data_IF_625270980512
#
_entry.id   IF_625270980512
#
_cell.length_a   1.000
_cell.length_b   1.000
_cell.length_c   1.000
_cell.angle_alpha   90.00
_cell.angle_beta   90.00
_cell.angle_gamma   90.00
#
_symmetry.space_group_name_H-M   'P 1'
#
loop_
_entity.id
_entity.type
_entity.pdbx_description
1 polymer ?
#
# COMPACT_ATOMS: atom_id res chain seq x y z
N UNK A 1 -23.81 -15.43 -5.62
CA UNK A 1 -22.74 -16.29 -6.13
C UNK A 1 -21.96 -14.66 -6.48
N UNK A 2 -22.19 -13.45 -6.79
CA UNK A 2 -21.17 -12.43 -6.60
C UNK A 2 -20.95 -12.00 -5.45
N UNK A 3 -21.37 -11.70 -4.42
CA UNK A 3 -20.92 -11.20 -3.25
C UNK A 3 -20.00 -12.12 -2.37
N UNK A 4 -20.20 -13.20 -2.53
CA UNK A 4 -18.45 -14.20 -2.48
C UNK A 4 -17.58 -13.68 -3.12
N UNK A 5 -17.77 -13.65 -4.84
CA UNK A 5 -16.69 -12.96 -5.53
C UNK A 5 -16.23 -11.81 -5.26
N UNK A 6 -16.73 -10.56 -4.71
CA UNK A 6 -16.53 -9.31 -4.02
C UNK A 6 -15.82 -9.66 -2.63
N UNK A 7 -16.06 -10.27 -1.65
CA UNK A 7 -15.34 -10.72 -0.23
C UNK A 7 -14.06 -11.27 -0.44
N UNK A 8 -13.91 -12.79 -1.38
CA UNK A 8 -12.86 -12.95 -1.52
C UNK A 8 -11.72 -12.55 -2.16
N UNK A 9 -12.45 -11.68 -3.36
CA UNK A 9 -11.04 -10.64 -3.87
C UNK A 9 -10.37 -10.05 -3.12
N UNK A 10 -11.07 -9.24 -1.86
CA UNK A 10 -10.68 -8.85 -1.31
C UNK A 10 -9.54 -9.62 -0.32
N UNK A 11 -9.86 -10.20 0.54
CA UNK A 11 -8.80 -11.33 1.11
C UNK A 11 -7.58 -12.33 0.38
N UNK A 12 -7.92 -12.33 -1.07
CA UNK A 12 -6.86 -12.75 -2.01
C UNK A 12 -5.95 -11.88 -2.18
N UNK A 13 -5.96 -10.40 -2.22
CA UNK A 13 -5.33 -9.67 -2.52
C UNK A 13 -4.55 -9.54 -1.29
N UNK A 14 -5.37 -8.92 0.24
CA UNK A 14 -4.78 -9.17 1.18
C UNK A 14 -3.56 -10.11 1.57
N UNK A 15 -3.45 -11.19 1.03
CA UNK A 15 -2.79 -12.08 1.69
C UNK A 15 -1.66 -12.04 -0.19
N UNK A 16 -2.26 -11.70 -1.00
CA UNK A 16 -0.83 -11.52 -2.01
C UNK A 16 0.18 -10.28 -2.03
N UNK A 17 -1.01 -9.37 -1.08
CA UNK A 17 0.46 -8.42 -0.78
C UNK A 17 1.01 -8.51 0.49
N UNK A 18 0.56 -9.25 1.42
CA UNK A 18 1.46 -9.78 2.50
C UNK A 18 2.89 -10.59 2.00
N UNK A 19 2.51 -11.56 0.82
CA UNK A 19 3.69 -12.43 0.48
C UNK A 19 4.52 -11.67 -0.22
N UNK A 20 4.11 -10.62 -1.09
CA UNK A 20 5.06 -9.41 -2.22
C UNK A 20 6.17 -8.87 -1.03
N UNK A 21 5.27 -8.17 0.03
CA UNK A 21 6.24 -7.27 0.69
C UNK A 21 7.42 -8.55 1.37
N UNK A 22 6.93 -9.90 2.05
CA UNK A 22 8.10 -10.79 2.27
C UNK A 22 9.09 -11.06 1.45
N UNK A 23 8.79 -10.99 -0.29
CA UNK A 23 9.83 -11.26 -1.25
C UNK A 23 10.54 -9.80 -1.40
N UNK A 24 9.83 -9.10 -1.20
CA UNK A 24 10.63 -7.14 -1.64
C UNK A 24 11.67 -7.57 -0.34
N UNK A 25 11.56 -7.79 0.99
CA UNK A 25 12.33 -7.33 1.56
C UNK A 25 13.61 -8.64 1.93
N UNK A 26 13.19 -9.75 1.61
CA UNK A 26 14.24 -10.59 1.12
C UNK A 26 15.16 -10.35 0.08
N UNK A 27 14.82 -9.33 -1.32
CA UNK A 27 15.58 -9.17 -2.31
C UNK A 27 16.40 -7.77 -1.88
N UNK A 28 15.40 -6.84 -1.16
CA UNK A 28 16.37 -5.34 -0.48
C UNK A 28 17.26 -6.21 0.38
N UNK A 29 17.57 -6.85 1.26
CA UNK A 29 18.58 -7.51 2.01
C UNK A 29 19.21 -7.83 1.42
N UNK A 30 19.43 -8.93 0.51
CA UNK A 30 20.39 -9.01 -0.61
C UNK A 30 20.68 -8.11 -1.30
N UNK A 31 20.45 -6.95 -1.28
CA UNK A 31 21.42 -5.95 -2.54
C UNK A 31 21.12 -5.10 -1.33
N UNK A 32 21.49 -5.11 -0.14
CA UNK A 32 22.07 -4.24 0.92
C UNK A 32 20.90 -2.61 0.60
N UNK A 33 19.70 -2.85 0.20
CA UNK A 33 18.76 -1.69 0.39
C UNK A 33 17.84 -1.68 1.50
N UNK A 34 17.48 -0.72 1.76
CA UNK A 34 16.36 -0.68 3.14
C UNK A 34 15.02 -0.12 2.48
N UNK A 35 14.03 -0.91 3.04
CA UNK A 35 12.94 -0.59 2.97
C UNK A 35 12.35 -0.15 4.58
N UNK A 36 10.84 1.01 4.56
CA UNK A 36 10.71 1.36 4.79
C UNK A 36 9.03 1.83 5.06
N UNK A 37 8.25 0.87 6.13
CA UNK A 37 7.18 1.03 6.49
C UNK A 37 6.19 2.56 6.66
N UNK A 38 5.74 2.78 6.33
CA UNK A 38 4.62 4.08 6.49
C UNK A 38 3.32 3.14 6.76
N UNK A 39 2.40 4.65 7.96
CA UNK A 39 1.78 4.05 8.29
C UNK A 39 0.48 4.18 7.33
N UNK A 40 -0.43 3.08 7.62
CA UNK A 40 -1.60 2.88 6.40
C UNK A 40 -1.94 3.91 6.37
N UNK A 41 -2.73 4.93 7.45
CA UNK A 41 -3.29 6.51 7.16
C UNK A 41 -2.23 7.42 6.49
N UNK A 42 -1.31 6.91 6.48
CA UNK A 42 -0.82 7.84 5.59
C UNK A 42 -0.68 8.75 4.49
N UNK A 43 -1.08 10.21 4.34
CA UNK A 43 -1.94 11.05 3.17
C UNK A 43 -1.11 11.45 1.89
N UNK A 44 -0.79 10.20 1.61
CA UNK A 44 0.56 9.92 0.62
C UNK A 44 0.06 10.83 -0.55
N UNK A 45 -1.12 10.30 -1.14
CA UNK A 45 -2.38 10.56 -2.34
C UNK A 45 -2.63 12.37 -2.39
N UNK A 46 -3.06 12.25 -0.63
CA UNK A 46 -3.22 14.11 -0.34
C UNK A 46 -2.25 15.08 -0.04
N UNK A 47 -1.10 14.12 0.11
CA UNK A 47 -0.10 15.21 -0.01
C UNK A 47 0.53 15.51 -1.20
N UNK A 48 0.64 17.72 -1.20
CA UNK A 48 1.06 18.05 -2.65
C UNK A 48 2.94 17.81 -2.71
N UNK A 49 3.11 17.10 -3.83
CA UNK A 49 4.77 16.73 -3.59
C UNK A 49 5.83 18.48 -3.81
N UNK A 50 5.11 19.57 -4.44
CA UNK A 50 5.50 20.85 -4.04
C UNK A 50 5.97 21.34 -3.21
N UNK A 51 4.68 20.93 -2.32
CA UNK A 51 4.58 22.33 -1.04
C UNK A 51 4.73 21.23 0.51
N UNK A 52 4.53 20.21 -0.01
CA UNK A 52 4.20 19.60 1.62
C UNK A 52 2.52 19.63 1.89
N UNK A 53 1.51 20.39 1.60
CA UNK A 53 0.41 20.52 2.27
C UNK A 53 -0.50 19.43 2.27
N UNK A 54 -1.37 19.11 2.90
CA UNK A 54 -2.20 17.86 3.05
C UNK A 54 -3.48 18.64 2.62
N UNK A 55 -4.08 18.32 1.27
CA UNK A 55 -5.42 18.35 1.01
C UNK A 55 -6.36 17.57 1.62
N UNK A 56 -7.17 17.65 2.69
CA UNK A 56 -8.16 17.05 3.55
C UNK A 56 -9.31 17.08 2.88
N UNK A 57 -9.64 17.94 1.85
CA UNK A 57 -10.75 17.98 1.20
C UNK A 57 -10.47 17.36 -0.55
N UNK A 58 -9.20 17.10 -1.09
CA UNK A 58 -9.17 16.15 -2.21
C UNK A 58 -10.22 14.58 -2.04
N UNK A 59 -11.03 15.16 -2.93
CA UNK A 59 -11.76 13.21 -3.14
C UNK A 59 -11.08 12.57 -4.31
N UNK A 60 -10.69 11.64 -3.18
CA UNK A 60 -9.60 10.08 -4.18
C UNK A 60 -11.10 9.26 -4.82
N UNK A 61 -10.87 8.69 -6.11
CA UNK A 61 -11.81 7.66 -6.30
C UNK A 61 -11.34 6.09 -6.29
#
# INVERSE_FOLDING_TARGET
MKAMQMMWGRIVLDYAFTKFLEILQYVALQRGKQIVLIDRWYPSSKTCSSCGAIKADLSLQ
#
